data_IF_438317684207
#
_entry.id   IF_438317684207
#
_cell.length_a   1.000
_cell.length_b   1.000
_cell.length_c   1.000
_cell.angle_alpha   90.00
_cell.angle_beta   90.00
_cell.angle_gamma   90.00
#
_symmetry.space_group_name_H-M   'P 1'
#
loop_
_entity.id
_entity.type
_entity.pdbx_description
1 polymer ?
#
# COMPACT_ATOMS: atom_id res chain seq x y z
N UNK A 1 18.22 14.46 -11.30
CA UNK A 1 17.35 14.72 -12.51
C UNK A 1 17.13 13.57 -13.03
N UNK A 2 16.00 13.44 -12.95
CA UNK A 2 15.64 12.05 -14.12
C UNK A 2 15.34 12.86 -15.50
N UNK A 3 16.02 12.22 -16.68
CA UNK A 3 16.10 12.60 -18.10
C UNK A 3 14.85 11.97 -18.88
N UNK A 4 14.17 13.86 -19.23
CA UNK A 4 12.86 13.21 -19.41
C UNK A 4 13.01 12.34 -20.99
N UNK A 5 12.10 11.69 -21.27
CA UNK A 5 11.60 11.40 -22.71
C UNK A 5 11.50 12.21 -23.52
N UNK A 6 12.96 12.77 -24.69
CA UNK A 6 13.16 13.68 -25.79
C UNK A 6 11.41 13.92 -26.20
N UNK A 7 11.18 14.96 -26.27
CA UNK A 7 10.08 15.69 -27.05
C UNK A 7 9.01 16.28 -26.12
N UNK A 8 9.30 16.08 -24.52
CA UNK A 8 8.22 16.39 -24.02
C UNK A 8 8.85 17.70 -22.90
N UNK A 9 8.61 18.85 -23.20
CA UNK A 9 8.95 20.01 -22.23
C UNK A 9 7.78 20.45 -21.64
N UNK A 10 8.41 20.52 -20.07
CA UNK A 10 7.17 20.40 -19.75
C UNK A 10 6.52 22.37 -19.14
N UNK A 11 5.89 22.86 -19.99
CA UNK A 11 5.40 23.85 -19.98
C UNK A 11 4.55 25.14 -18.37
N UNK A 12 3.93 23.47 -17.87
CA UNK A 12 3.23 23.82 -16.60
C UNK A 12 3.79 22.91 -15.61
N UNK A 13 3.49 23.33 -14.33
CA UNK A 13 3.77 22.46 -13.25
C UNK A 13 3.31 21.08 -12.68
N UNK A 14 1.92 21.01 -13.37
CA UNK A 14 0.80 19.86 -13.58
C UNK A 14 2.02 18.77 -14.31
N UNK A 15 2.81 19.13 -15.47
CA UNK A 15 2.77 18.36 -16.30
C UNK A 15 4.64 17.72 -16.01
N UNK A 16 4.60 18.57 -15.06
CA UNK A 16 6.09 18.30 -14.29
C UNK A 16 5.80 17.50 -12.72
N UNK A 17 4.77 17.19 -12.45
CA UNK A 17 4.84 16.56 -11.47
C UNK A 17 3.64 15.05 -11.89
N UNK A 18 3.41 14.60 -12.96
CA UNK A 18 2.55 13.74 -13.85
C UNK A 18 3.90 12.89 -13.44
N UNK A 19 3.58 11.80 -12.48
CA UNK A 19 3.91 10.85 -12.93
C UNK A 19 3.83 9.49 -14.16
N UNK A 20 3.04 9.78 -15.00
CA UNK A 20 2.12 8.87 -16.00
C UNK A 20 2.65 10.20 -17.56
N UNK A 21 3.78 10.36 -17.90
CA UNK A 21 3.76 11.67 -18.94
C UNK A 21 3.08 10.79 -20.85
N UNK A 22 2.98 9.63 -21.09
CA UNK A 22 3.26 9.31 -22.56
C UNK A 22 1.60 8.80 -22.33
N UNK A 23 1.18 8.61 -23.67
CA UNK A 23 0.03 7.90 -23.90
C UNK A 23 0.78 5.91 -23.74
N UNK A 24 1.67 6.07 -24.16
CA UNK A 24 2.46 4.51 -24.25
C UNK A 24 2.76 4.23 -23.04
N UNK A 25 3.46 5.31 -22.17
CA UNK A 25 3.56 4.86 -20.17
C UNK A 25 1.93 4.24 -20.07
N UNK A 26 1.03 5.23 -20.08
CA UNK A 26 -0.21 4.69 -19.60
C UNK A 26 -0.60 3.76 -20.66
N UNK A 27 -0.43 3.22 -21.64
CA UNK A 27 -0.72 1.69 -22.33
C UNK A 27 -0.14 0.90 -21.51
N UNK A 28 1.04 1.10 -21.09
CA UNK A 28 2.19 -0.20 -20.26
C UNK A 28 1.62 -0.67 -19.02
N UNK A 29 0.99 0.76 -17.84
CA UNK A 29 0.51 0.31 -17.19
C UNK A 29 -0.98 -0.21 -16.80
N UNK A 30 -1.98 0.28 -18.23
CA UNK A 30 -3.20 -0.53 -18.27
C UNK A 30 -3.09 -2.19 -18.51
N UNK A 31 -1.87 -2.21 -19.74
CA UNK A 31 -0.85 -3.70 -19.76
C UNK A 31 -1.11 -4.45 -18.45
N UNK A 32 -0.20 -3.76 -17.84
CA UNK A 32 0.43 -4.41 -16.61
C UNK A 32 -0.59 -5.22 -15.83
N UNK A 33 -1.71 -3.89 -15.38
CA UNK A 33 -2.80 -3.92 -14.22
C UNK A 33 -3.63 -5.20 -14.64
N UNK A 34 -3.92 -5.43 -16.03
CA UNK A 34 -4.77 -6.32 -17.08
C UNK A 34 -3.78 -8.08 -16.83
N UNK A 35 -2.54 -7.50 -17.00
CA UNK A 35 -1.78 -8.96 -17.23
C UNK A 35 -1.59 -9.67 -15.47
N UNK A 36 -1.81 -8.71 -14.18
CA UNK A 36 -2.11 -8.76 -12.59
C UNK A 36 -2.82 -9.44 -12.94
N UNK A 37 -4.14 -9.43 -13.65
CA UNK A 37 -5.83 -10.00 -12.83
C UNK A 37 -6.01 -11.30 -13.80
N UNK A 38 -5.29 -11.49 -14.76
CA UNK A 38 -5.23 -12.27 -16.13
C UNK A 38 -3.92 -13.48 -15.59
N UNK A 39 -3.38 -13.52 -14.83
CA UNK A 39 -1.85 -14.31 -14.70
C UNK A 39 -2.93 -15.37 -13.89
N UNK A 40 -3.62 -15.45 -12.30
CA UNK A 40 -4.42 -16.10 -12.05
C UNK A 40 -4.90 -17.09 -12.10
N UNK A 41 -5.50 -16.73 -13.49
CA UNK A 41 -6.51 -18.15 -14.18
C UNK A 41 -5.57 -18.73 -14.80
N UNK A 42 -4.20 -18.84 -15.49
CA UNK A 42 -3.66 -19.47 -15.89
C UNK A 42 -2.56 -20.46 -14.99
N UNK A 43 -2.81 -20.08 -13.59
CA UNK A 43 -2.16 -20.84 -12.51
C UNK A 43 -2.85 -21.52 -11.81
N UNK A 44 -2.54 -23.00 -12.17
CA UNK A 44 -3.61 -24.30 -11.24
C UNK A 44 -2.62 -24.80 -10.44
N UNK A 45 -1.68 -24.27 -9.85
CA UNK A 45 -1.23 -24.44 -8.54
C UNK A 45 -1.02 -23.55 -7.35
N UNK A 46 -1.96 -24.42 -6.26
CA UNK A 46 -2.27 -24.00 -5.25
C UNK A 46 -0.98 -23.15 -4.17
N UNK A 47 0.38 -22.90 -4.74
CA UNK A 47 0.95 -23.04 -3.86
C UNK A 47 1.62 -21.50 -4.70
N UNK A 48 1.80 -21.68 -5.93
CA UNK A 48 2.16 -20.64 -6.93
C UNK A 48 1.18 -19.17 -6.58
N UNK A 49 -0.22 -19.40 -6.40
CA UNK A 49 -1.36 -18.81 -6.11
C UNK A 49 -0.91 -17.85 -4.82
N UNK A 50 -0.74 -18.73 -3.52
CA UNK A 50 -0.78 -18.24 -2.24
C UNK A 50 0.97 -17.22 -2.81
N UNK A 51 1.69 -17.77 -3.42
CA UNK A 51 3.09 -16.71 -3.27
C UNK A 51 2.37 -15.21 -4.24
N UNK A 52 1.95 -15.22 -5.08
CA UNK A 52 1.58 -13.96 -6.11
C UNK A 52 0.51 -13.68 -5.02
N UNK A 53 -0.42 -13.99 -4.29
CA UNK A 53 -0.82 -12.68 -3.33
C UNK A 53 -0.08 -12.57 -2.29
N UNK A 54 0.81 -13.18 -1.73
CA UNK A 54 2.20 -12.73 -1.03
C UNK A 54 2.89 -11.86 -1.79
N UNK A 55 3.17 -11.87 -2.94
CA UNK A 55 4.09 -11.07 -3.51
C UNK A 55 3.04 -9.13 -3.49
N UNK A 56 1.76 -9.41 -4.04
CA UNK A 56 0.56 -8.71 -4.15
C UNK A 56 0.55 -7.55 -2.91
N UNK A 57 0.02 -8.29 -1.84
CA UNK A 57 -0.10 -8.15 -0.57
C UNK A 57 1.27 -7.05 -0.08
N UNK A 58 2.70 -7.83 -0.43
CA UNK A 58 3.85 -6.69 0.47
C UNK A 58 4.02 -5.74 -0.85
N UNK A 59 3.81 -5.60 -2.29
CA UNK A 59 3.83 -4.74 -3.32
C UNK A 59 2.96 -3.33 -2.07
N UNK A 60 1.66 -3.77 -2.01
CA UNK A 60 0.48 -2.54 -1.31
C UNK A 60 1.13 -2.08 -0.03
N UNK A 61 2.06 -2.88 0.85
CA UNK A 61 2.36 -2.81 2.21
C UNK A 61 3.61 -1.54 1.80
N UNK A 62 4.58 -2.45 1.25
CA UNK A 62 5.89 -1.00 0.86
C UNK A 62 5.35 -0.21 -0.42
N UNK A 63 4.40 -0.22 -0.43
CA UNK A 63 3.73 1.15 -1.49
C UNK A 63 3.31 2.34 -0.43
N UNK A 64 2.61 1.94 0.61
CA UNK A 64 2.42 2.68 2.00
C UNK A 64 3.22 3.36 2.55
N UNK A 65 4.35 2.27 2.51
CA UNK A 65 5.69 2.54 3.27
C UNK A 65 6.08 3.72 2.50
N UNK A 66 6.35 3.56 1.12
CA UNK A 66 6.98 4.21 0.24
C UNK A 66 6.29 6.02 0.71
N UNK A 67 4.67 6.07 0.55
CA UNK A 67 4.43 7.01 0.82
C UNK A 67 4.97 8.17 2.06
N UNK A 68 5.01 6.85 3.29
CA UNK A 68 5.38 7.71 4.84
C UNK A 68 6.88 8.28 4.66
N UNK A 69 7.57 7.10 4.32
CA UNK A 69 8.91 7.18 4.39
C UNK A 69 9.62 7.94 3.09
N UNK A 70 8.87 7.94 1.66
CA UNK A 70 9.80 8.24 0.51
C UNK A 70 9.13 10.01 0.57
N UNK A 71 7.67 10.38 0.47
CA UNK A 71 7.42 11.77 0.35
C UNK A 71 6.93 12.08 1.86
N UNK A 72 6.73 11.50 2.88
CA UNK A 72 6.59 12.19 4.07
C UNK A 72 8.07 12.55 4.60
N UNK A 73 9.04 11.62 4.47
CA UNK A 73 10.60 11.91 4.93
C UNK A 73 10.28 11.06 6.46
N UNK A 74 9.26 10.18 6.70
CA UNK A 74 8.91 9.80 8.52
C UNK A 74 9.33 8.27 8.04
N UNK A 75 10.29 8.08 9.08
CA UNK A 75 10.65 6.46 9.29
C UNK A 75 10.10 5.82 10.02
N UNK A 76 9.10 4.77 9.21
CA UNK A 76 7.74 4.06 9.86
C UNK A 76 8.36 2.52 10.12
N UNK A 77 8.49 1.81 10.81
CA UNK A 77 9.84 0.12 11.21
C UNK A 77 8.31 -0.05 12.31
N UNK A 78 6.96 0.36 11.98
CA UNK A 78 5.69 -0.59 12.17
C UNK A 78 4.29 -0.85 11.45
N UNK A 79 4.86 -0.63 9.96
CA UNK A 79 4.27 -1.18 8.76
C UNK A 79 3.54 -2.88 8.85
N UNK A 80 3.88 -3.63 9.48
CA UNK A 80 3.43 -5.09 9.24
C UNK A 80 2.54 -4.89 10.48
N UNK A 81 2.50 -4.23 11.55
CA UNK A 81 1.27 -4.46 12.92
C UNK A 81 0.25 -3.42 11.85
N UNK A 82 0.01 -2.77 11.33
CA UNK A 82 -0.90 -1.63 10.52
C UNK A 82 -1.75 -2.36 9.32
N UNK A 83 -0.95 -3.44 8.64
CA UNK A 83 -1.15 -4.45 7.79
C UNK A 83 -1.76 -5.74 8.50
N UNK A 84 -1.49 -5.82 9.35
CA UNK A 84 -1.95 -7.00 10.27
C UNK A 84 -3.24 -7.16 10.83
N UNK A 85 -3.60 -5.37 11.59
CA UNK A 85 -5.28 -5.05 11.84
C UNK A 85 -5.90 -5.16 10.64
N UNK A 86 -5.58 -4.81 9.94
CA UNK A 86 -6.47 -4.84 8.34
C UNK A 86 -6.66 -6.47 8.24
N UNK A 87 -6.10 -6.76 7.89
CA UNK A 87 -5.67 -8.40 7.62
C UNK A 87 -6.63 -9.09 8.24
N UNK A 88 -6.34 -9.30 9.57
CA UNK A 88 -7.40 -9.51 10.73
C UNK A 88 -8.33 -9.54 10.75
N UNK A 89 -8.96 -8.08 10.77
CA UNK A 89 -10.17 -7.41 10.80
C UNK A 89 -11.35 -7.87 9.27
N UNK A 90 -10.38 -8.22 8.13
CA UNK A 90 -11.39 -8.69 6.92
C UNK A 90 -11.56 -10.43 7.25
N UNK A 91 -10.70 -11.28 7.74
CA UNK A 91 -10.40 -12.02 7.68
C UNK A 91 -12.06 -12.26 9.29
N UNK A 92 -11.65 -11.05 9.95
CA UNK A 92 -13.50 -11.68 11.14
C UNK A 92 -14.37 -11.65 10.22
N UNK A 93 -14.45 -10.56 9.60
CA UNK A 93 -15.64 -10.12 8.58
C UNK A 93 -16.01 -10.99 7.88
N UNK A 94 -15.10 -11.66 6.88
CA UNK A 94 -15.27 -12.38 6.11
C UNK A 94 -15.91 -13.75 6.46
N UNK A 95 -15.02 -14.55 7.91
CA UNK A 95 -15.56 -15.96 8.15
C UNK A 95 -16.53 -15.90 9.72
N UNK A 96 -16.51 -15.09 10.58
CA UNK A 96 -17.89 -14.50 10.82
C UNK A 96 -18.80 -14.09 10.77
N UNK A 97 -18.88 -12.91 10.11
CA UNK A 97 -20.31 -12.35 9.72
C UNK A 97 -20.43 -12.41 8.07
N UNK A 98 -19.92 -13.35 7.45
CA UNK A 98 -19.84 -14.28 6.26
C UNK A 98 -20.01 -12.64 4.86
N UNK A 99 -19.85 -11.63 5.48
CA UNK A 99 -19.60 -10.41 4.39
C UNK A 99 -19.06 -10.68 3.28
N UNK A 100 -20.12 -10.10 2.07
CA UNK A 100 -18.95 -10.42 0.46
C UNK A 100 -17.26 -9.94 0.50
N UNK A 101 -16.66 -10.11 0.07
CA UNK A 101 -15.40 -9.52 -0.15
C UNK A 101 -15.19 -7.90 -0.40
N UNK A 102 -16.49 -7.73 -1.07
CA UNK A 102 -16.32 -6.28 -1.43
C UNK A 102 -16.71 -5.10 -0.40
N UNK A 103 -17.67 -5.87 0.40
CA UNK A 103 -17.56 -5.08 1.85
C UNK A 103 -16.53 -5.13 2.92
N UNK A 104 -15.99 -6.71 3.00
CA UNK A 104 -15.02 -6.90 3.96
C UNK A 104 -13.81 -5.94 3.19
N UNK A 105 -13.23 -5.61 2.08
CA UNK A 105 -12.70 -4.43 1.88
C UNK A 105 -12.02 -3.37 2.65
N UNK A 106 -13.57 -2.46 2.26
CA UNK A 106 -13.59 -1.29 2.44
C UNK A 106 -13.45 -1.11 4.47
N UNK A 107 -14.44 -1.78 4.62
CA UNK A 107 -14.18 -1.86 6.44
C UNK A 107 -12.78 -2.32 6.71
N UNK A 108 -11.74 -3.43 6.35
CA UNK A 108 -10.77 -3.75 6.80
C UNK A 108 -9.81 -2.48 6.80
N UNK A 109 -10.00 -1.47 5.86
CA UNK A 109 -9.09 -0.09 5.60
C UNK A 109 -9.99 0.35 6.61
N UNK A 110 -10.82 0.75 6.41
CA UNK A 110 -11.37 2.00 7.46
C UNK A 110 -10.78 1.49 9.43
N UNK A 111 -11.33 0.22 9.38
CA UNK A 111 -10.56 -0.03 10.59
C UNK A 111 -8.81 0.10 10.80
N UNK A 112 -7.70 -0.12 10.18
CA UNK A 112 -6.85 0.14 9.65
C UNK A 112 -6.59 1.56 9.87
N UNK A 113 -7.24 2.51 9.12
CA UNK A 113 -7.06 3.53 8.73
C UNK A 113 -7.43 4.29 10.55
N UNK A 114 -8.46 4.03 11.55
CA UNK A 114 -8.48 4.19 12.45
C UNK A 114 -7.67 3.96 13.72
N UNK A 115 -7.49 2.73 13.72
CA UNK A 115 -6.00 2.67 14.33
C UNK A 115 -5.00 3.05 13.89
N UNK A 116 -4.40 3.36 12.31
CA UNK A 116 -3.77 4.12 12.23
C UNK A 116 -3.79 5.92 12.77
N UNK A 117 -4.85 5.80 12.91
CA UNK A 117 -4.78 7.81 13.62
C UNK A 117 -4.96 7.92 14.81
N UNK A 118 -5.13 6.61 15.56
CA UNK A 118 -5.16 7.06 17.21
C UNK A 118 -3.57 6.46 17.26
N UNK A 119 -3.19 6.26 16.83
CA UNK A 119 -1.47 5.82 17.29
C UNK A 119 -0.47 6.70 16.43
N UNK A 120 -1.45 7.52 14.75
CA UNK A 120 -0.55 8.70 14.08
C UNK A 120 -0.36 9.60 15.22
N UNK A 121 -1.58 10.03 15.04
CA UNK A 121 -1.53 11.27 15.94
C UNK A 121 -0.32 11.57 17.22
N UNK A 122 -0.61 10.82 17.97
CA UNK A 122 0.78 11.14 19.13
C UNK A 122 1.66 10.76 18.61
N UNK A 123 2.20 9.94 17.16
CA UNK A 123 3.72 10.32 17.06
C UNK A 123 3.77 10.92 16.28
N UNK A 124 3.05 12.02 15.04
CA UNK A 124 3.27 13.05 15.23
C UNK A 124 4.09 14.34 15.47
N UNK A 125 3.81 14.06 17.25
CA UNK A 125 4.36 14.98 17.94
C UNK A 125 6.01 14.46 18.41
N UNK A 126 6.54 13.46 17.81
CA UNK A 126 7.86 13.58 17.79
C UNK A 126 8.51 13.25 16.20
N UNK A 127 9.66 13.26 16.89
CA UNK A 127 10.48 14.10 15.32
C UNK A 127 11.47 12.70 15.39
N UNK A 128 12.32 12.69 14.19
CA UNK A 128 12.88 11.70 13.48
C UNK A 128 13.18 10.20 14.07
N UNK A 129 14.13 10.21 14.59
CA UNK A 129 14.51 8.71 15.25
C UNK A 129 13.51 8.38 16.64
N UNK A 130 12.57 9.50 17.40
CA UNK A 130 11.92 8.87 18.13
C UNK A 130 10.78 8.83 17.50
N UNK A 131 10.30 9.14 16.39
CA UNK A 131 9.07 8.16 15.68
C UNK A 131 9.35 6.99 14.93
N UNK A 132 10.60 6.68 14.55
CA UNK A 132 10.59 5.63 14.18
C UNK A 132 10.31 4.13 15.56
N UNK A 133 10.67 4.90 16.40
CA UNK A 133 10.84 4.13 17.96
C UNK A 133 9.35 4.15 18.01
N UNK A 134 8.54 5.20 17.83
CA UNK A 134 7.10 4.85 18.31
C UNK A 134 6.13 4.36 17.38
N UNK A 135 6.50 3.74 16.31
CA UNK A 135 5.88 3.20 15.60
C UNK A 135 6.27 1.74 15.45
N UNK A 136 7.77 1.52 15.83
CA UNK A 136 8.39 -0.04 16.37
C UNK A 136 7.57 -0.15 17.28
N UNK A 137 6.98 0.56 18.37
CA UNK A 137 6.57 0.60 19.97
C UNK A 137 4.81 0.10 19.39
N UNK A 138 4.21 0.81 18.27
CA UNK A 138 2.70 0.35 18.21
C UNK A 138 2.79 -0.84 17.36
N UNK A 139 3.53 -1.52 16.70
CA UNK A 139 3.37 -2.49 15.96
C UNK A 139 3.68 -3.74 17.31
N UNK A 140 4.27 -3.49 18.59
CA UNK A 140 4.32 -4.34 19.73
C UNK A 140 3.55 -4.44 19.68
N UNK A 141 2.88 -3.22 20.68
CA UNK A 141 0.96 -3.17 21.25
C UNK A 141 0.07 -3.97 20.20
N UNK A 142 0.37 -3.62 18.97
CA UNK A 142 -0.98 -4.29 18.15
C UNK A 142 -1.13 -5.95 17.74
N UNK A 143 0.48 -6.57 18.04
CA UNK A 143 0.35 -8.01 17.45
C UNK A 143 1.10 -8.69 18.67
#
# INVERSE_FOLDING_TARGET
>A
MARLPAGTLSESYDVDVAIVRTRLQWGLSVIGLALLFILPLFISSDRSLILLNTIGITIITVHGLNILTGYCGQINLGQVGFMAVGGYTSAILAIQFGLPFWVCLPLAGLTAALVGVIFGLPALRVKGFYLALATLAAQFIIL
#
